data_IF_026080803695
#
_entry.id   IF_026080803695
#
_cell.length_a   1.000
_cell.length_b   1.000
_cell.length_c   1.000
_cell.angle_alpha   90.00
_cell.angle_beta   90.00
_cell.angle_gamma   90.00
#
_symmetry.space_group_name_H-M   'P 1'
#
loop_
_entity.id
_entity.type
_entity.pdbx_description
1 polymer ?
#
# COMPACT_ATOMS: atom_id res chain seq x y z
N UNK A 1 -8.49 8.76 -5.80
CA UNK A 1 -7.17 8.30 -4.68
C UNK A 1 -7.03 7.22 -4.31
N UNK A 2 -5.80 6.68 -4.34
CA UNK A 2 -5.70 5.50 -3.75
C UNK A 2 -4.84 5.47 -2.69
N UNK A 3 -5.13 4.34 -1.78
CA UNK A 3 -4.52 4.70 -0.20
C UNK A 3 -3.47 3.45 -0.18
N UNK A 4 -2.75 3.61 0.20
CA UNK A 4 -1.47 3.15 0.79
C UNK A 4 -1.17 2.95 2.27
N UNK A 5 -1.34 1.07 2.72
CA UNK A 5 -0.99 1.19 4.15
C UNK A 5 0.52 0.57 4.15
N UNK A 6 1.30 1.53 5.01
CA UNK A 6 2.78 0.99 5.03
C UNK A 6 3.22 0.42 6.66
N UNK A 7 3.46 -0.66 6.97
CA UNK A 7 4.27 -1.35 8.13
C UNK A 7 5.57 -0.55 8.81
N UNK A 8 5.48 0.23 9.39
CA UNK A 8 6.51 0.31 10.30
C UNK A 8 6.94 0.19 11.64
N UNK A 9 7.86 -1.54 11.38
CA UNK A 9 8.31 -1.90 12.98
C UNK A 9 6.71 -2.13 13.59
N UNK A 10 6.32 -2.16 14.45
CA UNK A 10 4.85 -2.27 15.40
C UNK A 10 3.98 -0.77 15.09
N UNK A 11 4.27 0.07 14.11
CA UNK A 11 3.39 0.75 13.60
C UNK A 11 2.72 0.88 12.57
N UNK A 12 1.86 1.11 12.28
CA UNK A 12 1.16 1.40 10.80
C UNK A 12 0.87 3.21 10.00
N UNK A 13 1.31 3.50 9.35
CA UNK A 13 0.90 4.42 8.55
C UNK A 13 -0.17 4.42 7.69
N UNK A 14 -0.83 5.56 7.02
CA UNK A 14 -1.62 5.33 5.92
C UNK A 14 -1.04 6.52 4.84
N UNK A 15 -0.77 6.51 3.89
CA UNK A 15 0.01 7.29 3.07
C UNK A 15 -1.15 7.37 1.75
N UNK A 16 -1.26 9.04 1.27
CA UNK A 16 -2.45 8.66 0.33
C UNK A 16 -1.60 8.83 -1.12
N UNK A 17 -1.44 7.88 -2.27
CA UNK A 17 -0.82 8.10 -3.13
C UNK A 17 -1.50 9.11 -4.13
N UNK A 18 -0.88 9.70 -4.99
CA UNK A 18 -1.96 10.84 -6.10
C UNK A 18 -2.07 10.64 -7.37
N UNK A 19 -1.62 8.53 -7.46
CA UNK A 19 -1.74 7.91 -8.49
C UNK A 19 -3.20 7.32 -8.76
N UNK A 20 -4.09 7.81 -10.30
CA UNK A 20 -5.49 7.33 -10.27
C UNK A 20 -5.29 6.11 -11.12
N UNK A 21 -4.11 6.10 -11.52
CA UNK A 21 -4.06 4.82 -12.65
C UNK A 21 -3.00 3.16 -11.80
N UNK A 22 -4.23 1.96 -11.85
CA UNK A 22 -3.37 0.72 -11.17
C UNK A 22 -1.84 0.54 -11.63
N UNK A 23 -1.04 0.59 -12.70
CA UNK A 23 -0.26 0.19 -13.25
C UNK A 23 0.67 0.87 -12.59
N UNK A 24 0.61 2.55 -12.74
CA UNK A 24 1.51 3.36 -10.99
C UNK A 24 1.22 3.39 -9.70
N UNK A 25 0.07 2.58 -9.59
CA UNK A 25 -0.08 2.14 -7.92
C UNK A 25 0.97 0.87 -7.69
N UNK A 26 1.31 0.31 -8.60
CA UNK A 26 1.76 -1.02 -8.65
C UNK A 26 3.21 -0.62 -8.50
N UNK A 27 3.41 0.36 -9.22
CA UNK A 27 5.50 0.59 -9.42
C UNK A 27 5.22 1.16 -7.79
N UNK A 28 4.36 2.41 -7.81
CA UNK A 28 4.93 3.29 -6.11
C UNK A 28 5.04 2.16 -4.83
N UNK A 29 3.96 0.89 -4.94
CA UNK A 29 3.75 0.24 -4.05
C UNK A 29 5.04 -0.78 -3.72
N UNK A 30 5.84 -1.12 -5.27
CA UNK A 30 7.23 -2.02 -5.15
C UNK A 30 8.12 -1.27 -4.91
N UNK A 31 8.62 0.29 -4.84
CA UNK A 31 9.46 0.76 -4.40
C UNK A 31 9.40 1.05 -3.29
N UNK A 32 7.99 1.32 -2.09
CA UNK A 32 7.84 0.98 -0.48
C UNK A 32 7.84 -0.13 -0.17
N UNK A 33 8.08 -1.28 -0.93
CA UNK A 33 7.95 -2.28 -0.35
C UNK A 33 9.51 -2.75 0.17
N UNK A 34 10.42 -1.97 -0.87
CA UNK A 34 11.89 -1.89 -0.45
C UNK A 34 12.16 -1.46 0.50
N UNK A 35 11.32 -0.34 1.28
CA UNK A 35 11.78 0.65 2.27
C UNK A 35 10.70 -0.34 3.33
N UNK A 36 9.45 -0.57 3.69
CA UNK A 36 8.65 -1.16 4.29
C UNK A 36 8.31 -2.46 4.65
N UNK A 37 8.21 -2.96 6.04
CA UNK A 37 7.94 -4.36 6.18
C UNK A 37 6.74 -4.95 5.27
N UNK A 38 5.94 -4.45 4.95
CA UNK A 38 4.72 -4.55 4.77
C UNK A 38 3.95 -3.24 4.01
N UNK A 39 3.46 -3.92 2.57
CA UNK A 39 2.87 -2.70 1.67
C UNK A 39 1.44 -2.90 1.22
N UNK A 40 0.27 -2.44 1.82
CA UNK A 40 -1.09 -3.19 0.82
C UNK A 40 -1.73 -1.34 0.15
N UNK A 41 -1.98 -1.78 -1.05
CA UNK A 41 -2.99 -0.82 -1.55
C UNK A 41 -4.38 -0.79 -2.01
N UNK A 42 -4.88 -0.17 -2.20
CA UNK A 42 -6.76 0.08 -1.97
C UNK A 42 -6.91 0.77 -3.55
N UNK A 43 -8.16 0.46 -4.30
CA UNK A 43 -8.22 0.95 -5.44
C UNK A 43 -9.50 2.31 -4.25
N UNK A 44 -9.92 3.39 -4.94
CA UNK A 44 -10.96 3.88 -4.54
C UNK A 44 -12.09 3.66 -3.98
N UNK A 45 -13.07 2.40 -4.73
CA UNK A 45 -13.45 1.58 -4.36
C UNK A 45 -13.35 0.83 -2.70
N UNK A 46 -12.09 1.00 -2.50
CA UNK A 46 -11.59 -0.45 -1.44
C UNK A 46 -11.12 -1.56 -1.74
N UNK A 47 -10.92 -1.99 -2.59
CA UNK A 47 -10.49 -3.16 -3.35
C UNK A 47 -9.34 -3.06 -2.93
N UNK A 48 -8.26 -4.68 -2.79
CA UNK A 48 -7.12 -4.48 -2.74
C UNK A 48 -6.52 -4.80 -3.93
N UNK A 49 -5.43 -3.60 -4.70
CA UNK A 49 -5.07 -4.09 -6.16
C UNK A 49 -3.67 -4.63 -5.65
N UNK A 50 -2.52 -4.32 -4.41
CA UNK A 50 -1.71 -4.91 -4.24
C UNK A 50 -1.24 -5.18 -2.70
N UNK A 51 -0.54 -6.53 -2.42
CA UNK A 51 0.05 -6.54 -1.19
C UNK A 51 1.25 -7.18 -1.09
N UNK A 52 2.05 -6.66 -0.51
CA UNK A 52 3.81 -7.03 -0.49
C UNK A 52 3.96 -7.26 1.16
N UNK A 53 4.99 -8.08 1.22
CA UNK A 53 5.33 -8.59 2.88
C UNK A 53 4.59 -8.74 3.86
N UNK A 54 4.37 -8.42 4.78
CA UNK A 54 3.61 -9.06 6.43
C UNK A 54 3.20 -8.07 6.87
N UNK A 55 1.68 -8.35 6.67
CA UNK A 55 1.01 -7.28 6.23
C UNK A 55 -0.11 -7.30 7.40
N UNK A 56 -0.33 -7.33 8.79
CA UNK A 56 -1.16 -7.82 9.77
C UNK A 56 -2.24 -7.24 9.68
N UNK A 57 -3.63 -8.43 9.69
CA UNK A 57 -4.89 -8.35 9.36
C UNK A 57 -5.29 -7.46 11.10
N UNK A 58 -6.69 -7.71 10.76
CA UNK A 58 -7.85 -7.17 9.94
C UNK A 58 -7.59 -5.66 8.96
N UNK A 59 -7.14 -5.64 7.57
CA UNK A 59 -7.21 -4.73 6.48
C UNK A 59 -8.89 -5.09 6.40
#
# INVERSE_FOLDING_TARGET
MIRCYVSVGSSQAVEDIAETDGEQARYTASCLADIYAGVVVFDPEGGVVVRFGDVPEPF
#
